data_IF_210933837194
#
_entry.id   IF_210933837194
#
_cell.length_a   1.000
_cell.length_b   1.000
_cell.length_c   1.000
_cell.angle_alpha   90.00
_cell.angle_beta   90.00
_cell.angle_gamma   90.00
#
_symmetry.space_group_name_H-M   'P 1'
#
loop_
_entity.id
_entity.type
_entity.pdbx_description
1 polymer ?
#
# COMPACT_ATOMS: atom_id res chain seq x y z
N UNK A 1 32.54 -26.00 -6.48
CA UNK A 1 32.19 -25.07 -6.45
C UNK A 1 31.85 -23.72 -5.87
N UNK A 2 32.62 -22.91 -6.21
CA UNK A 2 32.14 -21.36 -5.45
C UNK A 2 30.40 -21.01 -5.60
N UNK A 3 29.51 -21.02 -5.14
CA UNK A 3 27.90 -20.37 -4.84
C UNK A 3 28.51 -19.30 -5.85
N UNK A 4 28.35 -19.28 -7.24
CA UNK A 4 28.51 -17.85 -7.85
C UNK A 4 27.04 -16.42 -6.82
N UNK A 5 27.97 -15.88 -6.66
CA UNK A 5 27.29 -15.14 -5.39
C UNK A 5 26.07 -14.00 -5.66
N UNK A 6 25.05 -13.91 -6.36
CA UNK A 6 24.27 -13.49 -6.98
C UNK A 6 24.72 -12.17 -6.87
N UNK A 7 24.79 -10.86 -7.91
CA UNK A 7 25.57 -10.04 -8.19
C UNK A 7 24.06 -9.52 -7.76
N UNK A 8 24.53 -8.14 -6.53
CA UNK A 8 23.05 -6.94 -6.91
C UNK A 8 23.36 -5.85 -7.08
N UNK A 9 22.98 -5.20 -8.04
CA UNK A 9 23.12 -4.07 -7.96
C UNK A 9 22.90 -3.08 -7.06
N UNK A 10 23.53 -1.90 -6.71
CA UNK A 10 22.93 -1.30 -5.86
C UNK A 10 23.47 0.45 -6.45
N UNK A 11 23.08 1.20 -5.84
CA UNK A 11 23.07 2.87 -5.67
C UNK A 11 24.15 3.17 -4.92
N UNK A 12 25.00 4.52 -5.15
CA UNK A 12 25.25 4.96 -4.29
C UNK A 12 25.69 6.31 -4.17
N UNK A 13 25.98 7.06 -3.01
CA UNK A 13 25.32 8.13 -2.93
C UNK A 13 26.79 9.35 -2.35
N UNK A 14 27.07 9.86 -2.60
CA UNK A 14 28.21 10.59 -1.81
C UNK A 14 27.19 11.96 -1.30
N UNK A 15 26.40 11.98 0.18
CA UNK A 15 25.26 13.05 0.15
C UNK A 15 26.48 14.30 1.29
N UNK A 16 27.48 14.14 1.50
CA UNK A 16 28.57 15.15 1.95
C UNK A 16 28.55 16.15 1.30
N UNK A 17 29.21 15.91 -0.50
CA UNK A 17 29.03 16.72 -1.08
C UNK A 17 27.69 17.12 -2.22
N UNK A 18 26.70 16.50 -1.88
CA UNK A 18 25.83 16.47 -2.73
C UNK A 18 24.93 18.00 -2.82
N UNK A 19 25.13 18.86 -3.66
CA UNK A 19 24.29 20.16 -3.79
C UNK A 19 22.91 20.35 -3.93
N UNK A 20 22.66 19.13 -4.62
CA UNK A 20 21.06 19.10 -4.71
C UNK A 20 20.34 19.81 -6.32
N UNK A 21 21.34 19.97 -6.99
CA UNK A 21 20.91 20.64 -8.08
C UNK A 21 20.05 20.29 -8.87
N UNK A 22 19.53 18.79 -8.36
CA UNK A 22 18.31 18.59 -9.69
C UNK A 22 18.49 18.09 -10.80
N UNK A 23 20.06 17.89 -11.39
CA UNK A 23 20.51 17.74 -12.33
C UNK A 23 20.05 16.06 -12.71
N UNK A 24 20.42 14.89 -12.03
CA UNK A 24 19.62 13.54 -12.03
C UNK A 24 18.57 13.49 -11.96
N UNK A 25 17.71 13.92 -11.29
CA UNK A 25 15.86 14.26 -11.64
C UNK A 25 15.99 14.66 -12.78
N UNK A 26 15.96 15.44 -13.58
CA UNK A 26 16.01 15.70 -14.82
C UNK A 26 16.25 15.09 -15.68
N UNK A 27 17.47 14.51 -15.90
CA UNK A 27 18.20 13.48 -16.62
C UNK A 27 17.21 11.95 -16.13
N UNK A 28 16.68 11.54 -15.47
CA UNK A 28 15.86 10.54 -15.17
C UNK A 28 14.73 10.55 -16.02
N UNK A 29 14.12 11.90 -15.77
CA UNK A 29 12.65 12.15 -16.42
C UNK A 29 13.06 11.89 -17.93
N UNK A 30 13.59 12.83 -18.27
CA UNK A 30 14.10 12.98 -19.95
C UNK A 30 14.18 11.61 -20.35
N UNK A 31 15.03 10.78 -19.84
CA UNK A 31 15.52 8.98 -20.42
C UNK A 31 14.07 8.81 -20.29
N UNK A 32 13.60 8.52 -19.34
CA UNK A 32 12.32 7.88 -19.47
C UNK A 32 10.58 8.49 -19.71
N UNK A 33 10.84 9.49 -20.44
CA UNK A 33 9.76 10.40 -20.87
C UNK A 33 8.55 10.41 -19.69
N UNK A 34 9.27 10.57 -18.42
CA UNK A 34 8.17 10.67 -17.40
C UNK A 34 6.86 11.59 -17.09
N UNK A 35 6.01 11.48 -16.98
CA UNK A 35 5.17 12.84 -17.14
C UNK A 35 5.00 13.20 -16.07
N UNK A 36 4.04 14.54 -16.00
CA UNK A 36 4.37 15.91 -15.08
C UNK A 36 3.62 14.69 -13.98
N UNK A 37 4.52 15.55 -12.48
CA UNK A 37 4.34 14.79 -11.16
C UNK A 37 5.16 13.70 -10.56
N UNK A 38 5.29 12.61 -12.24
CA UNK A 38 5.91 11.50 -11.43
C UNK A 38 7.70 11.66 -11.52
N UNK A 39 8.22 11.32 -10.77
CA UNK A 39 9.86 11.50 -10.39
C UNK A 39 10.40 10.23 -9.72
N UNK A 40 10.68 9.45 -10.66
CA UNK A 40 11.50 7.82 -9.96
C UNK A 40 12.73 8.12 -9.48
N UNK A 41 13.47 9.34 -9.55
CA UNK A 41 14.68 9.87 -8.89
C UNK A 41 14.29 11.00 -8.16
N UNK A 42 14.24 11.08 -7.04
CA UNK A 42 13.56 12.79 -6.00
C UNK A 42 15.30 13.29 -5.56
N UNK A 43 14.59 14.30 -5.44
CA UNK A 43 16.43 15.49 -4.79
C UNK A 43 15.89 15.32 -3.35
N UNK A 44 15.71 15.18 -2.23
CA UNK A 44 15.08 15.49 -1.30
C UNK A 44 15.87 16.88 -0.12
N UNK A 45 15.48 17.45 0.04
CA UNK A 45 15.98 18.95 1.14
C UNK A 45 15.87 18.62 2.62
N UNK A 46 16.65 18.15 3.39
CA UNK A 46 17.01 17.77 4.38
C UNK A 46 17.14 18.97 5.35
N UNK A 47 16.28 19.52 6.20
CA UNK A 47 16.31 21.09 6.95
C UNK A 47 16.80 21.34 8.28
N UNK A 48 17.10 21.08 9.06
CA UNK A 48 16.59 21.22 10.70
C UNK A 48 17.75 22.56 11.50
N UNK A 49 17.44 22.69 12.82
CA UNK A 49 18.09 23.57 13.31
C UNK A 49 17.00 25.22 13.17
N UNK A 50 18.06 26.25 13.95
CA UNK A 50 16.68 27.54 14.20
C UNK A 50 17.43 28.70 14.31
N UNK A 51 17.17 29.59 15.05
CA UNK A 51 17.63 30.51 15.53
C UNK A 51 17.53 30.89 17.30
N UNK A 52 18.50 31.25 17.71
CA UNK A 52 18.43 31.22 19.15
C UNK A 52 18.93 32.51 20.16
N UNK A 53 18.42 32.74 20.29
CA UNK A 53 18.68 34.44 21.27
C UNK A 53 19.95 33.61 22.19
N UNK A 54 21.31 34.28 22.01
CA UNK A 54 22.27 34.09 23.06
C UNK A 54 22.59 35.69 23.67
N UNK A 55 22.19 35.90 24.70
CA UNK A 55 22.30 37.67 24.99
C UNK A 55 21.58 39.03 23.85
N UNK A 56 22.27 40.01 23.64
CA UNK A 56 21.76 40.75 22.71
C UNK A 56 21.96 40.17 21.19
N UNK A 57 22.57 39.35 20.79
CA UNK A 57 22.64 38.27 19.54
C UNK A 57 21.76 37.16 19.24
N UNK A 58 21.37 37.29 17.98
CA UNK A 58 20.67 35.81 17.40
C UNK A 58 21.60 34.73 16.97
N UNK A 59 22.09 33.58 17.22
CA UNK A 59 22.80 32.62 16.51
C UNK A 59 22.14 32.04 15.70
N UNK A 60 22.63 31.62 15.02
CA UNK A 60 21.97 30.46 13.99
C UNK A 60 22.35 29.15 14.21
N UNK A 61 21.53 28.30 13.87
CA UNK A 61 22.22 26.72 14.19
C UNK A 61 21.63 25.98 13.01
N UNK A 62 21.54 26.83 11.75
CA UNK A 62 20.51 26.06 11.03
C UNK A 62 21.57 25.25 10.27
N UNK A 63 21.40 23.95 9.86
CA UNK A 63 21.65 23.03 8.70
C UNK A 63 20.80 22.42 7.37
N UNK A 64 21.60 22.06 6.74
CA UNK A 64 20.95 21.55 5.62
C UNK A 64 21.91 20.65 4.80
N UNK A 65 21.22 19.84 4.21
CA UNK A 65 21.78 18.73 3.03
C UNK A 65 21.06 17.54 2.24
N UNK A 66 21.44 17.41 1.14
CA UNK A 66 20.61 17.02 -0.05
C UNK A 66 20.61 15.18 -0.09
N UNK A 67 19.74 14.31 -0.34
CA UNK A 67 19.47 13.18 -0.88
C UNK A 67 18.65 13.22 -2.16
N UNK A 68 19.64 12.29 -3.21
CA UNK A 68 19.15 12.09 -4.71
C UNK A 68 18.91 10.25 -3.74
N UNK A 69 17.26 10.59 -3.74
CA UNK A 69 16.85 8.80 -4.04
C UNK A 69 16.24 8.26 -4.73
N UNK A 70 16.46 7.32 -5.12
CA UNK A 70 15.78 6.08 -5.94
C UNK A 70 15.14 5.04 -5.80
N UNK A 71 14.27 4.25 -6.73
CA UNK A 71 13.99 2.58 -6.10
C UNK A 71 15.17 2.14 -5.92
N UNK A 72 15.09 1.71 -4.61
CA UNK A 72 16.37 0.59 -3.74
C UNK A 72 16.37 -0.62 -4.39
N UNK A 73 15.97 -1.04 -5.84
CA UNK A 73 16.12 -2.52 -5.71
C UNK A 73 16.08 -3.16 -5.11
N UNK A 74 15.56 -3.33 -3.82
CA UNK A 74 16.11 -3.83 -2.58
C UNK A 74 16.32 -5.66 -2.79
N UNK A 75 17.22 -6.08 -1.95
CA UNK A 75 16.97 -7.31 -1.69
C UNK A 75 15.82 -8.19 -0.78
N UNK A 76 14.96 -7.60 -0.58
CA UNK A 76 13.50 -7.78 0.02
C UNK A 76 12.68 -6.91 -0.80
N UNK A 77 12.10 -7.34 -1.75
CA UNK A 77 11.49 -6.38 -1.91
C UNK A 77 10.10 -6.37 -1.79
N UNK A 78 9.10 -5.35 -1.03
CA UNK A 78 8.53 -5.74 -0.63
C UNK A 78 7.28 -5.49 -1.46
N UNK A 79 7.54 -4.37 -2.59
CA UNK A 79 6.34 -3.86 -3.48
C UNK A 79 6.40 -5.70 -4.37
N UNK A 80 7.17 -6.69 -4.78
CA UNK A 80 7.05 -7.94 -5.39
C UNK A 80 6.45 -8.42 -4.51
N UNK A 81 6.72 -8.49 -3.35
CA UNK A 81 5.45 -9.70 -2.33
C UNK A 81 4.27 -9.50 -2.15
N UNK A 82 3.82 -7.76 -2.36
CA UNK A 82 2.53 -7.47 -2.62
C UNK A 82 2.01 -8.04 -3.59
N UNK A 83 2.34 -7.58 -4.67
CA UNK A 83 1.89 -7.25 -6.27
C UNK A 83 0.80 -8.93 -6.70
N UNK A 84 -0.52 -8.23 -6.31
CA UNK A 84 -1.53 -9.47 -6.80
C UNK A 84 -0.90 -10.47 -7.70
N UNK A 85 -1.07 -9.27 -8.75
CA UNK A 85 -0.67 -10.17 -10.69
C UNK A 85 0.78 -10.62 -10.93
N UNK A 86 1.58 -10.27 -9.83
CA UNK A 86 2.99 -10.50 -10.01
C UNK A 86 4.27 -9.59 -11.30
N UNK A 87 2.83 -8.18 -11.52
CA UNK A 87 3.45 -7.19 -12.25
C UNK A 87 5.49 -7.00 -12.25
N UNK A 88 4.95 -7.14 -10.70
CA UNK A 88 7.29 -6.53 -10.21
C UNK A 88 7.31 -7.98 -10.00
N UNK A 89 8.90 -8.55 -10.28
CA UNK A 89 9.57 -9.50 -10.57
C UNK A 89 11.59 -8.34 -10.08
N UNK A 90 11.93 -9.50 -9.86
CA UNK A 90 13.27 -9.45 -9.25
C UNK A 90 14.55 -10.01 -10.25
N UNK A 91 14.93 -9.35 -10.88
CA UNK A 91 15.98 -10.01 -11.76
C UNK A 91 17.29 -10.61 -11.18
N UNK A 92 17.75 -11.80 -12.13
CA UNK A 92 18.73 -12.30 -11.44
C UNK A 92 20.03 -11.65 -10.83
N UNK A 93 20.47 -10.15 -11.13
CA UNK A 93 21.12 -9.01 -10.55
C UNK A 93 20.52 -8.26 -9.83
N UNK A 94 19.57 -8.48 -8.92
CA UNK A 94 18.73 -7.90 -8.53
C UNK A 94 18.06 -6.80 -8.51
N UNK A 95 18.04 -6.53 -9.97
CA UNK A 95 17.49 -5.11 -10.78
C UNK A 95 15.22 -5.73 -10.61
N UNK A 96 14.95 -5.10 -9.52
CA UNK A 96 13.47 -4.91 -9.35
C UNK A 96 13.29 -4.33 -10.77
N UNK A 97 12.31 -5.00 -11.34
CA UNK A 97 10.95 -4.18 -12.52
C UNK A 97 9.93 -4.72 -12.43
N UNK A 98 9.24 -3.87 -13.67
CA UNK A 98 7.60 -3.92 -13.53
C UNK A 98 7.46 -4.15 -14.82
N UNK A 99 6.92 -5.27 -15.39
CA UNK A 99 6.01 -5.44 -16.05
C UNK A 99 4.69 -4.50 -16.65
N UNK A 100 4.58 -3.92 -17.00
CA UNK A 100 3.48 -3.06 -17.45
C UNK A 100 2.09 -3.34 -17.80
N UNK A 101 2.26 -3.96 -18.42
CA UNK A 101 0.74 -5.07 -18.99
C UNK A 101 0.25 -5.91 -18.25
N UNK A 102 1.27 -6.59 -17.30
CA UNK A 102 0.52 -7.44 -15.95
C UNK A 102 0.00 -6.58 -15.22
N UNK A 103 0.24 -4.95 -15.37
CA UNK A 103 -0.57 -4.67 -13.66
C UNK A 103 -1.62 -4.05 -14.13
N UNK A 104 -2.78 -4.17 -12.93
CA UNK A 104 -3.86 -3.67 -12.97
C UNK A 104 -4.00 -2.49 -12.22
N UNK A 105 -2.89 -1.53 -11.71
CA UNK A 105 -3.30 -0.69 -11.60
C UNK A 105 -3.72 -0.34 -9.81
N UNK A 106 -3.72 -1.40 -9.13
CA UNK A 106 -3.90 -1.31 -8.00
C UNK A 106 -3.97 -0.48 -6.44
N UNK A 107 -2.66 0.20 -7.07
CA UNK A 107 -1.34 0.72 -6.28
C UNK A 107 -0.68 0.19 -4.72
N UNK A 108 -1.51 -1.25 -4.68
CA UNK A 108 -1.02 -1.03 -3.16
C UNK A 108 0.21 -1.17 -3.14
N UNK A 109 1.49 -1.60 -4.18
CA UNK A 109 2.83 -1.21 -3.99
C UNK A 109 3.56 -0.32 -3.67
N UNK A 110 2.71 0.69 -3.55
CA UNK A 110 2.50 2.27 -3.23
C UNK A 110 2.86 2.85 -1.65
N UNK A 111 1.89 1.99 -1.35
CA UNK A 111 1.52 1.79 0.06
C UNK A 111 2.64 0.60 1.11
N UNK A 112 3.21 -0.29 0.54
CA UNK A 112 3.93 -1.02 0.44
C UNK A 112 5.21 -0.80 0.74
N UNK A 113 5.84 0.41 -0.43
CA UNK A 113 7.36 0.37 -0.68
C UNK A 113 7.43 1.81 0.61
N UNK A 114 7.91 1.42 1.36
CA UNK A 114 8.65 2.98 2.54
C UNK A 114 9.20 4.32 2.23
N UNK A 115 9.87 3.75 0.98
CA UNK A 115 10.56 4.73 -0.07
C UNK A 115 9.71 5.59 -1.01
N UNK A 116 8.25 4.98 -1.01
CA UNK A 116 7.57 5.54 -2.13
C UNK A 116 7.66 5.43 -3.65
N UNK A 117 8.50 4.42 -3.98
CA UNK A 117 9.08 4.09 -4.77
C UNK A 117 8.64 4.21 -6.34
N UNK A 118 7.47 3.02 -6.14
CA UNK A 118 6.64 2.80 -7.16
C UNK A 118 5.25 3.59 -7.21
N UNK A 119 4.91 4.78 -8.31
CA UNK A 119 4.33 6.03 -8.44
C UNK A 119 3.04 5.47 -10.06
N UNK A 120 1.67 6.39 -9.39
CA UNK A 120 0.75 5.90 -10.61
C UNK A 120 0.82 6.70 -11.49
N UNK A 121 0.64 6.05 -12.77
CA UNK A 121 0.61 7.19 -13.64
C UNK A 121 -0.72 6.82 -14.16
N UNK A 122 -1.91 7.45 -14.10
CA UNK A 122 -2.91 8.11 -14.42
C UNK A 122 -3.27 7.79 -15.64
N UNK A 123 -2.55 8.43 -16.83
CA UNK A 123 -2.72 8.61 -17.88
C UNK A 123 -2.88 7.34 -18.55
N UNK A 124 -1.98 6.37 -18.18
CA UNK A 124 -1.44 4.69 -18.29
C UNK A 124 -2.14 3.97 -17.65
N UNK A 125 -3.00 4.32 -16.52
CA UNK A 125 -3.50 3.27 -15.98
C UNK A 125 -2.50 2.18 -15.20
N UNK A 126 -1.02 2.76 -15.09
CA UNK A 126 -0.75 1.60 -14.56
C UNK A 126 0.21 2.33 -13.63
N UNK A 127 1.39 1.19 -12.47
CA UNK A 127 2.32 1.62 -12.15
C UNK A 127 3.34 1.45 -12.66
N UNK A 128 4.51 2.81 -12.31
CA UNK A 128 5.33 3.01 -12.90
C UNK A 128 6.50 3.17 -11.81
N UNK A 129 8.07 2.91 -11.92
CA UNK A 129 9.03 2.78 -11.02
C UNK A 129 10.47 3.07 -11.90
N UNK A 130 11.40 3.33 -10.85
CA UNK A 130 12.48 2.64 -11.24
C UNK A 130 13.35 1.92 -11.78
N UNK A 131 13.94 1.82 -13.39
CA UNK A 131 14.47 0.85 -14.03
C UNK A 131 15.49 0.54 -13.52
N UNK A 132 16.54 1.27 -12.70
CA UNK A 132 17.94 1.55 -12.77
C UNK A 132 18.79 1.80 -13.75
N UNK A 133 17.68 2.35 -14.46
CA UNK A 133 18.05 1.94 -16.46
C UNK A 133 18.98 1.11 -17.00
N UNK A 134 18.58 -0.25 -16.64
CA UNK A 134 18.40 -1.72 -17.41
C UNK A 134 19.03 -1.51 -18.46
N UNK A 135 18.94 -0.79 -19.17
CA UNK A 135 19.36 -0.90 -20.42
C UNK A 135 20.16 -0.53 -20.88
N UNK A 136 20.76 0.59 -20.10
CA UNK A 136 22.20 1.11 -20.25
C UNK A 136 23.24 0.39 -19.55
N UNK A 137 22.83 -0.51 -18.30
CA UNK A 137 23.40 -1.54 -17.31
C UNK A 137 24.00 -2.99 -18.42
N UNK A 138 23.05 -2.96 -18.99
CA UNK A 138 23.12 -4.19 -20.21
C UNK A 138 24.30 -4.23 -21.05
N UNK A 139 24.30 -2.67 -21.53
CA UNK A 139 25.36 -2.48 -22.37
C UNK A 139 26.79 -1.28 -21.61
N UNK A 140 26.92 -2.01 -20.55
CA UNK A 140 27.51 -1.37 -20.08
C UNK A 140 28.33 0.57 -19.79
N UNK A 141 27.11 1.01 -19.96
CA UNK A 141 26.31 2.24 -19.80
C UNK A 141 26.17 2.75 -18.47
N UNK A 142 26.48 3.96 -17.64
CA UNK A 142 25.72 4.40 -16.16
C UNK A 142 24.46 4.50 -16.68
N UNK A 143 23.67 4.22 -15.83
CA UNK A 143 22.50 4.87 -15.79
C UNK A 143 22.41 6.55 -15.82
N UNK A 144 21.71 7.61 -16.49
CA UNK A 144 21.22 8.60 -16.63
C UNK A 144 21.68 9.56 -15.45
N UNK A 145 21.08 9.47 -14.72
CA UNK A 145 20.69 9.81 -13.28
C UNK A 145 22.66 9.92 -12.81
N UNK A 146 23.09 8.58 -12.95
CA UNK A 146 24.49 8.81 -12.72
C UNK A 146 25.28 9.56 -13.62
N UNK A 147 25.00 9.54 -14.95
CA UNK A 147 26.07 10.37 -16.28
C UNK A 147 25.73 11.70 -16.09
N UNK A 148 24.81 11.90 -15.53
CA UNK A 148 24.41 13.53 -15.57
C UNK A 148 24.57 14.28 -13.79
N UNK A 149 24.99 13.81 -13.16
CA UNK A 149 25.66 14.29 -12.14
C UNK A 149 27.00 15.10 -11.89
N UNK A 150 26.24 16.43 -12.09
CA UNK A 150 28.11 17.52 -12.24
C UNK A 150 29.10 17.08 -11.21
N UNK A 151 28.51 16.59 -9.87
CA UNK A 151 29.17 16.49 -8.77
C UNK A 151 29.99 15.54 -8.38
N UNK A 152 29.47 14.25 -9.39
CA UNK A 152 29.65 12.71 -9.58
C UNK A 152 29.79 12.07 -8.24
N UNK A 153 28.83 12.69 -7.89
CA UNK A 153 28.01 11.83 -6.09
C UNK A 153 27.51 10.93 -6.11
N UNK A 154 27.09 10.55 -7.45
CA UNK A 154 26.32 8.61 -7.75
C UNK A 154 26.85 8.11 -8.34
N UNK A 155 26.89 6.95 -8.01
CA UNK A 155 27.45 5.64 -8.75
C UNK A 155 26.61 4.43 -8.35
N UNK A 156 26.22 3.62 -9.72
CA UNK A 156 26.20 1.92 -9.17
C UNK A 156 27.29 0.44 -9.67
N UNK A 157 26.92 -0.16 -8.78
CA UNK A 157 27.89 -1.08 -8.72
C UNK A 157 27.05 -2.04 -7.63
N UNK A 158 28.04 -3.41 -7.87
CA UNK A 158 27.77 -4.52 -6.77
C UNK A 158 27.40 -3.72 -5.26
N UNK A 159 26.48 -4.23 -4.51
CA UNK A 159 26.29 -3.94 -3.32
C UNK A 159 27.30 -4.10 -2.23
N UNK A 160 28.14 -5.29 -2.15
CA UNK A 160 29.29 -5.83 -1.72
C UNK A 160 30.38 -5.05 -1.62
N UNK A 161 30.75 -4.81 -3.28
CA UNK A 161 32.03 -3.71 -3.59
C UNK A 161 31.98 -2.61 -3.34
N UNK A 162 30.43 -2.00 -3.17
CA UNK A 162 30.73 -0.56 -2.47
C UNK A 162 30.42 -0.55 -0.82
N UNK A 163 30.23 -0.93 -0.41
CA UNK A 163 30.21 -1.48 0.99
C UNK A 163 31.69 -1.69 1.33
N UNK A 164 32.29 -2.59 0.73
CA UNK A 164 33.65 -2.46 0.96
C UNK A 164 34.40 -0.92 0.52
N UNK A 165 34.38 -0.47 -0.26
CA UNK A 165 34.90 0.83 -0.53
C UNK A 165 33.85 1.67 0.15
N UNK A 166 33.10 1.77 0.92
CA UNK A 166 32.69 3.30 1.52
C UNK A 166 31.88 2.73 2.91
N UNK A 167 31.88 1.79 2.96
CA UNK A 167 31.63 1.26 4.47
C UNK A 167 29.98 0.61 4.72
N UNK A 168 29.46 0.25 5.30
CA UNK A 168 28.29 -0.79 5.33
C UNK A 168 26.43 0.33 4.98
N UNK A 169 26.76 1.10 4.71
CA UNK A 169 25.85 2.62 4.81
C UNK A 169 25.10 3.04 5.60
N UNK A 170 25.34 4.15 6.37
CA UNK A 170 24.17 4.46 7.24
C UNK A 170 23.10 4.61 6.68
N UNK A 171 21.81 4.46 7.48
CA UNK A 171 20.59 4.95 7.01
C UNK A 171 20.54 6.55 7.85
N UNK A 172 20.45 7.38 6.96
CA UNK A 172 20.34 8.14 7.34
C UNK A 172 18.69 9.03 7.21
N UNK A 173 18.44 10.05 8.02
CA UNK A 173 16.71 10.87 7.86
C UNK A 173 16.83 11.49 6.83
N UNK A 174 15.67 11.16 5.66
CA UNK A 174 13.99 10.53 6.54
C UNK A 174 14.44 9.34 6.03
N UNK A 175 15.46 8.12 5.99
CA UNK A 175 15.21 6.79 5.28
C UNK A 175 14.59 6.23 6.44
N UNK A 176 13.60 4.80 6.14
CA UNK A 176 13.56 3.69 7.15
C UNK A 176 14.44 3.06 7.63
N UNK A 177 14.35 2.24 8.63
CA UNK A 177 14.88 1.25 8.84
C UNK A 177 15.09 -0.12 7.57
N UNK A 178 16.46 -0.09 7.54
CA UNK A 178 17.16 -0.87 6.73
C UNK A 178 16.49 -2.55 6.18
N UNK A 179 16.15 -2.81 7.65
CA UNK A 179 15.56 -4.40 8.19
C UNK A 179 14.45 -4.32 7.52
N UNK A 180 12.92 -3.60 6.99
CA UNK A 180 12.15 -3.20 6.61
C UNK A 180 12.25 -4.06 5.33
N UNK A 181 13.23 -3.58 4.19
CA UNK A 181 13.28 -4.23 2.69
C UNK A 181 14.99 -4.51 2.38
N UNK A 182 15.87 -4.38 3.44
CA UNK A 182 17.14 -4.84 3.05
C UNK A 182 17.51 -4.12 1.49
N UNK A 183 17.57 -2.58 1.75
CA UNK A 183 17.69 -1.69 0.42
C UNK A 183 19.34 -2.26 -0.41
N UNK A 184 19.14 -2.19 -1.59
CA UNK A 184 20.94 -1.76 -2.05
C UNK A 184 20.89 -0.41 -2.07
N UNK A 185 21.49 0.38 -1.62
CA UNK A 185 21.86 1.39 -1.24
C UNK A 185 23.07 1.67 -0.24
N UNK A 186 23.82 2.33 -0.93
CA UNK A 186 25.06 2.44 0.32
C UNK A 186 25.20 4.37 0.19
N UNK A 187 25.13 4.85 1.29
CA UNK A 187 25.41 6.48 1.95
C UNK A 187 26.31 6.57 2.30
N UNK A 188 27.59 7.39 1.64
CA UNK A 188 28.71 8.12 2.70
C UNK A 188 27.48 9.58 3.30
N UNK A 189 27.53 9.65 4.71
CA UNK A 189 26.79 10.84 5.14
C UNK A 189 27.26 11.61 4.90
N UNK A 190 26.37 13.14 4.84
CA UNK A 190 26.63 14.14 5.18
C UNK A 190 27.04 14.59 6.66
N UNK A 191 27.97 15.25 6.72
CA UNK A 191 28.26 15.79 8.56
C UNK A 191 27.39 16.38 9.19
N UNK A 192 25.92 16.76 8.91
CA UNK A 192 25.66 17.22 9.60
C UNK A 192 24.23 15.93 9.18
N UNK A 193 24.26 15.09 9.44
CA UNK A 193 23.28 13.48 9.14
C UNK A 193 23.18 13.08 10.75
N UNK A 194 23.76 12.77 11.17
CA UNK A 194 23.56 12.54 12.67
C UNK A 194 22.96 13.49 13.79
N UNK A 195 23.05 14.86 13.46
CA UNK A 195 22.29 15.67 13.61
C UNK A 195 20.75 15.67 13.75
N UNK A 196 20.81 15.39 12.39
CA UNK A 196 19.25 15.22 12.19
C UNK A 196 18.89 14.41 12.11
N UNK A 197 19.17 13.23 12.51
CA UNK A 197 18.73 12.50 13.51
C UNK A 197 18.26 11.80 15.21
N UNK A 198 18.98 13.14 15.41
CA UNK A 198 18.68 13.64 16.92
C UNK A 198 17.96 14.69 17.21
N UNK A 199 18.05 15.79 16.52
CA UNK A 199 17.42 16.91 16.52
C UNK A 199 16.11 17.32 15.38
N UNK A 200 15.35 18.06 15.77
CA UNK A 200 13.98 18.39 14.68
C UNK A 200 15.06 18.37 13.55
N UNK A 201 14.49 17.82 12.45
CA UNK A 201 14.56 18.06 11.05
C UNK A 201 13.21 17.36 10.24
N UNK A 202 13.58 18.26 9.08
CA UNK A 202 12.36 17.90 8.27
C UNK A 202 13.23 18.10 6.69
N UNK A 203 11.75 17.56 5.63
CA UNK A 203 12.06 17.04 4.56
C UNK A 203 11.83 18.36 3.79
N UNK A 204 12.34 19.72 3.78
CA UNK A 204 12.36 20.92 3.38
C UNK A 204 11.20 21.27 2.29
N UNK A 205 11.55 20.31 1.43
CA UNK A 205 10.99 20.11 -0.39
C UNK A 205 9.76 19.27 -0.10
N UNK A 206 9.09 18.61 0.78
CA UNK A 206 8.04 17.64 0.60
C UNK A 206 7.19 17.43 -0.02
N UNK A 207 6.55 19.25 -0.63
CA UNK A 207 5.67 18.70 -1.88
C UNK A 207 6.06 18.71 -3.05
N UNK A 208 7.07 18.02 -3.34
CA UNK A 208 8.39 18.07 -4.13
C UNK A 208 8.12 16.10 -4.51
N UNK A 209 8.65 15.65 -2.90
CA UNK A 209 9.06 14.55 -3.02
C UNK A 209 8.07 13.30 -2.67
N UNK A 210 7.01 14.14 -1.88
CA UNK A 210 5.86 13.18 -1.68
C UNK A 210 4.87 13.23 -2.08
N UNK A 211 4.90 12.93 -3.11
CA UNK A 211 4.23 12.91 -4.56
C UNK A 211 3.54 11.57 -4.08
N UNK A 212 2.65 11.47 -3.31
CA UNK A 212 1.37 10.24 -2.78
C UNK A 212 -0.12 10.75 -2.39
N UNK A 213 -0.63 11.15 -3.98
CA UNK A 213 -2.21 11.46 -4.42
C UNK A 213 -2.71 10.10 -4.88
N UNK A 214 -3.04 9.41 -3.25
CA UNK A 214 -3.90 8.33 -3.75
C UNK A 214 -5.24 9.14 -4.67
N UNK A 215 -5.64 8.70 -5.89
CA UNK A 215 -6.68 9.48 -6.63
C UNK A 215 -8.08 9.07 -6.81
N UNK A 216 -8.17 7.48 -5.80
CA UNK A 216 -9.11 6.92 -5.65
C UNK A 216 -9.52 6.28 -4.55
N UNK A 217 -9.41 6.87 -3.33
CA UNK A 217 -9.59 6.20 -1.79
C UNK A 217 -10.97 5.56 -1.53
N UNK A 218 -12.30 6.49 -2.55
CA UNK A 218 -13.13 6.13 -1.70
C UNK A 218 -13.99 4.53 -2.47
N UNK A 219 -13.24 4.35 -3.62
CA UNK A 219 -13.92 3.40 -3.97
C UNK A 219 -13.20 1.75 -3.18
N UNK A 220 -12.14 1.81 -2.28
CA UNK A 220 -11.87 0.89 -1.66
C UNK A 220 -12.27 1.24 -0.23
N UNK A 221 -12.49 1.84 0.16
CA UNK A 221 -13.35 2.37 1.25
C UNK A 221 -15.11 1.67 1.13
N UNK A 222 -15.39 2.44 0.51
CA UNK A 222 -16.94 1.53 0.33
C UNK A 222 -16.85 -0.48 0.30
N UNK A 223 -16.08 -0.52 -1.19
CA UNK A 223 -15.71 -1.76 -1.13
C UNK A 223 -15.42 -2.75 0.16
N UNK A 224 -14.75 -2.38 1.34
CA UNK A 224 -14.28 -2.42 2.23
C UNK A 224 -15.59 -2.92 3.56
N UNK A 225 -16.07 -1.56 3.25
CA UNK A 225 -17.18 -0.97 4.12
C UNK A 225 -19.00 -2.01 3.48
N UNK A 226 -18.56 -2.34 3.18
CA UNK A 226 -19.88 -2.88 2.32
C UNK A 226 -19.40 -4.30 2.40
N UNK A 227 -18.38 -5.03 1.77
CA UNK A 227 -18.30 -6.40 2.30
C UNK A 227 -17.97 -6.57 3.94
N UNK A 228 -17.44 -5.67 4.87
CA UNK A 228 -17.63 -6.30 5.97
C UNK A 228 -19.03 -6.02 6.65
N UNK A 229 -19.70 -4.99 6.25
CA UNK A 229 -21.25 -5.41 6.82
C UNK A 229 -22.16 -6.79 6.21
N UNK A 230 -21.70 -7.14 4.89
CA UNK A 230 -22.31 -8.17 4.34
C UNK A 230 -22.36 -9.48 5.33
N UNK A 231 -20.62 -9.58 5.24
CA UNK A 231 -20.22 -10.70 6.23
C UNK A 231 -20.81 -10.43 8.09
N UNK A 232 -20.39 -9.29 8.07
CA UNK A 232 -21.35 -9.24 9.69
C UNK A 232 -22.76 -9.43 9.65
N UNK A 233 -23.63 -8.84 8.79
CA UNK A 233 -24.80 -9.21 8.86
C UNK A 233 -25.46 -10.70 8.63
N UNK A 234 -24.42 -11.11 7.41
CA UNK A 234 -24.40 -12.87 7.58
C UNK A 234 -24.34 -13.87 8.87
N UNK A 235 -22.97 -13.23 9.71
CA UNK A 235 -23.13 -14.33 11.31
C UNK A 235 -24.24 -14.08 12.07
N UNK A 236 -24.50 -12.62 12.05
CA UNK A 236 -25.63 -12.02 13.10
C UNK A 236 -26.97 -12.82 12.83
N UNK A 237 -27.36 -13.09 11.47
CA UNK A 237 -28.20 -13.64 10.91
C UNK A 237 -28.53 -15.08 11.00
N UNK A 238 -27.52 -15.62 10.80
CA UNK A 238 -26.80 -17.30 10.94
C UNK A 238 -27.25 -17.66 12.40
N UNK A 239 -26.56 -16.73 13.16
CA UNK A 239 -26.83 -16.98 14.46
C UNK A 239 -28.36 -16.77 15.23
N UNK A 240 -28.88 -15.94 14.61
CA UNK A 240 -30.72 -15.69 14.75
C UNK A 240 -31.41 -16.53 14.37
N UNK A 241 -30.67 -17.90 13.15
CA UNK A 241 -31.64 -18.45 12.46
C UNK A 241 -32.50 -17.94 11.57
N UNK A 242 -32.45 -16.74 11.07
CA UNK A 242 -33.02 -15.95 9.99
C UNK A 242 -31.85 -15.64 8.72
N UNK A 243 -31.27 -16.58 8.25
CA UNK A 243 -30.20 -15.93 7.51
C UNK A 243 -30.92 -16.49 5.97
N UNK A 244 -31.45 -17.20 5.77
CA UNK A 244 -32.40 -17.57 4.15
C UNK A 244 -33.29 -15.99 4.15
N UNK A 245 -33.68 -15.67 5.06
CA UNK A 245 -34.19 -14.04 4.66
C UNK A 245 -33.48 -12.90 4.20
N UNK A 246 -32.14 -13.27 4.98
CA UNK A 246 -30.89 -11.98 4.84
C UNK A 246 -29.94 -12.37 3.44
N UNK A 247 -30.33 -13.63 3.05
CA UNK A 247 -29.38 -14.14 2.09
C UNK A 247 -29.34 -13.19 0.74
N UNK A 248 -30.48 -12.60 -0.20
CA UNK A 248 -30.69 -11.70 -1.13
C UNK A 248 -30.39 -10.81 -0.88
N UNK A 249 -30.29 -9.89 0.56
CA UNK A 249 -30.15 -8.15 0.78
C UNK A 249 -28.67 -8.52 0.65
N UNK A 250 -28.01 -9.90 1.82
CA UNK A 250 -26.66 -9.72 1.81
C UNK A 250 -25.57 -10.12 0.52
N UNK A 251 -26.25 -10.68 -1.03
CA UNK A 251 -25.78 -11.19 -2.35
C UNK A 251 -26.05 -10.30 -2.52
N UNK A 252 -26.76 -8.95 -2.97
CA UNK A 252 -26.84 -7.84 -3.32
C UNK A 252 -25.69 -6.94 -2.68
N UNK A 253 -25.35 -6.94 -1.62
CA UNK A 253 -24.51 -5.87 -0.75
C UNK A 253 -22.94 -6.22 -1.28
N UNK A 254 -22.76 -7.54 -1.12
CA UNK A 254 -21.99 -8.20 -2.10
C UNK A 254 -21.72 -7.66 -3.69
N UNK A 255 -22.41 -8.25 -4.58
CA UNK A 255 -22.26 -7.60 -5.88
C UNK A 255 -21.96 -5.97 -5.65
N UNK A 256 -22.71 -5.28 -5.19
CA UNK A 256 -22.37 -3.83 -5.25
C UNK A 256 -20.96 -3.56 -4.95
N UNK A 257 -20.60 -4.51 -3.58
CA UNK A 257 -19.08 -4.17 -2.84
C UNK A 257 -18.06 -4.85 -3.74
N UNK A 258 -18.60 -5.80 -4.78
CA UNK A 258 -17.70 -6.39 -6.10
C UNK A 258 -17.45 -5.27 -7.13
N UNK A 259 -18.83 -4.46 -7.43
CA UNK A 259 -18.27 -3.36 -8.58
C UNK A 259 -17.60 -2.15 -8.21
N UNK A 260 -18.12 -1.90 -6.71
CA UNK A 260 -17.24 -0.89 -6.09
C UNK A 260 -15.72 -1.04 -6.61
N UNK A 261 -15.26 -2.27 -6.14
CA UNK A 261 -14.06 -2.58 -6.36
C UNK A 261 -13.16 -2.50 -7.43
N UNK A 262 -13.89 -2.18 -8.56
CA UNK A 262 -13.15 -2.09 -10.06
C UNK A 262 -13.03 -0.46 -10.33
N UNK A 263 -13.94 0.51 -9.86
CA UNK A 263 -12.94 1.69 -10.05
C UNK A 263 -11.49 2.29 -9.33
N UNK A 264 -11.33 1.56 -8.60
CA UNK A 264 -9.53 1.94 -8.24
C UNK A 264 -8.65 1.17 -9.08
N UNK A 265 -8.93 0.54 -10.02
CA UNK A 265 -8.05 -0.40 -10.78
C UNK A 265 -7.85 0.47 -12.13
N UNK A 266 -6.57 0.92 -12.07
CA UNK A 266 -6.31 1.52 -13.35
C UNK A 266 -6.98 0.53 -14.64
N UNK A 267 -6.73 -0.34 -14.73
CA UNK A 267 -6.85 -1.30 -15.59
C UNK A 267 -7.55 -2.60 -15.55
N UNK A 268 -9.03 -2.18 -15.32
CA UNK A 268 -9.99 -3.44 -15.28
C UNK A 268 -10.14 -4.82 -15.66
N UNK A 269 -9.18 -4.49 -16.97
CA UNK A 269 -9.57 -6.21 -18.22
C UNK A 269 -8.24 -6.97 -17.13
N UNK A 270 -7.27 -6.60 -16.47
CA UNK A 270 -6.16 -7.67 -15.98
C UNK A 270 -6.31 -7.81 -14.60
N UNK A 271 -7.72 -7.64 -14.23
CA UNK A 271 -8.49 -7.65 -12.61
C UNK A 271 -8.43 -9.61 -12.27
N UNK A 272 -8.47 -10.01 -13.12
CA UNK A 272 -8.56 -11.56 -13.08
C UNK A 272 -6.99 -12.36 -12.89
N UNK A 273 -6.26 -10.90 -13.23
CA UNK A 273 -4.91 -11.18 -12.60
C UNK A 273 -4.21 -11.43 -11.01
N UNK A 274 -4.98 -11.41 -10.13
CA UNK A 274 -5.04 -10.74 -8.99
C UNK A 274 -4.98 -12.11 -8.38
N UNK A 275 -5.42 -13.79 -8.75
CA UNK A 275 -5.67 -14.18 -8.54
C UNK A 275 -4.04 -14.91 -8.56
N UNK A 276 -3.02 -14.44 -9.40
CA UNK A 276 -1.55 -15.00 -9.49
C UNK A 276 -0.91 -15.28 -8.40
N UNK A 277 -1.32 -14.66 -7.17
CA UNK A 277 0.13 -14.42 -6.11
C UNK A 277 -0.51 -14.56 -4.83
N UNK A 278 -1.29 -16.17 -4.06
CA UNK A 278 -2.39 -16.11 -3.39
C UNK A 278 -1.51 -16.91 -2.63
N UNK A 279 0.49 -16.75 -2.82
CA UNK A 279 1.19 -17.41 -2.04
C UNK A 279 1.70 -16.28 -0.86
N UNK A 280 2.14 -15.31 -1.68
CA UNK A 280 2.67 -14.09 -0.63
C UNK A 280 1.37 -13.02 -0.71
N UNK A 281 0.62 -12.67 -1.44
CA UNK A 281 -0.14 -11.06 -1.30
C UNK A 281 -1.53 -11.50 -0.53
N UNK A 282 -1.50 -10.95 0.40
CA UNK A 282 -2.93 -10.87 1.49
C UNK A 282 -3.80 -10.22 0.61
N UNK A 283 -3.78 -9.18 -0.99
CA UNK A 283 -4.76 -8.81 -1.56
C UNK A 283 -4.96 -9.69 -2.70
N UNK A 284 -4.73 -10.60 -3.03
CA UNK A 284 -4.46 -11.91 -3.88
C UNK A 284 -5.51 -12.66 -3.24
N UNK A 285 -5.35 -13.10 -2.04
CA UNK A 285 -6.66 -14.00 -0.90
C UNK A 285 -7.72 -12.95 -0.62
N UNK A 286 -7.44 -11.55 -0.75
CA UNK A 286 -8.65 -11.01 -0.08
C UNK A 286 -9.92 -11.10 -1.16
N UNK A 287 -9.41 -10.99 -2.50
CA UNK A 287 -9.73 -10.97 -3.89
C UNK A 287 -10.53 -12.47 -4.32
N UNK A 288 -9.79 -13.54 -3.66
CA UNK A 288 -10.32 -15.00 -3.33
C UNK A 288 -11.29 -15.31 -2.58
N UNK A 289 -11.39 -14.93 -0.92
CA UNK A 289 -12.08 -14.85 -0.33
C UNK A 289 -13.31 -14.07 -0.76
N UNK A 290 -13.35 -12.71 -1.40
CA UNK A 290 -14.25 -11.81 -1.73
C UNK A 290 -14.88 -12.90 -3.05
N UNK A 291 -14.46 -13.25 -3.73
CA UNK A 291 -15.03 -14.39 -4.77
C UNK A 291 -16.19 -16.00 -4.11
N UNK A 292 -15.24 -16.18 -3.13
CA UNK A 292 -16.00 -17.36 -2.45
C UNK A 292 -17.14 -17.11 -1.93
N UNK A 293 -17.01 -15.71 -1.04
CA UNK A 293 -18.16 -15.35 0.13
C UNK A 293 -19.28 -15.07 -0.49
N UNK A 294 -18.67 -14.29 -1.61
CA UNK A 294 -20.14 -13.98 -2.75
C UNK A 294 -21.28 -15.22 -3.48
N UNK A 295 -19.91 -16.10 -4.16
CA UNK A 295 -20.61 -17.30 -4.80
C UNK A 295 -20.94 -18.34 -3.60
N UNK A 296 -20.79 -18.75 -2.39
CA UNK A 296 -21.64 -19.08 -1.68
C UNK A 296 -22.51 -18.43 -0.79
N UNK A 297 -23.06 -16.87 -1.22
CA UNK A 297 -23.98 -16.15 -0.69
C UNK A 297 -25.03 -16.73 -1.80
N UNK A 298 -24.83 -16.49 -3.46
CA UNK A 298 -25.42 -16.55 -4.04
C UNK A 298 -25.99 -17.82 -4.66
N UNK A 299 -25.18 -18.46 -4.21
CA UNK A 299 -25.45 -20.20 -4.51
C UNK A 299 -26.60 -20.25 -3.00
N UNK A 300 -26.21 -20.33 -1.83
CA UNK A 300 -27.06 -19.92 -0.94
C UNK A 300 -28.41 -19.83 -1.33
N UNK A 301 -28.71 -18.04 -1.67
CA UNK A 301 -30.00 -18.11 -2.11
C UNK A 301 -30.81 -18.59 -3.14
N UNK A 302 -30.08 -18.73 -4.22
CA UNK A 302 -30.57 -19.69 -5.56
C UNK A 302 -31.16 -20.79 -5.45
N UNK A 303 -30.29 -21.48 -4.16
CA UNK A 303 -30.87 -22.83 -3.10
C UNK A 303 -32.10 -22.49 -2.66
N UNK A 304 -32.06 -21.81 -1.67
CA UNK A 304 -33.13 -21.22 -1.01
C UNK A 304 -34.54 -21.22 -1.87
N UNK A 305 -34.55 -20.42 -2.95
CA UNK A 305 -35.68 -20.06 -4.10
C UNK A 305 -35.57 -20.81 -4.78
N UNK A 306 -35.38 -22.10 -5.44
CA UNK A 306 -35.76 -23.27 -6.09
C UNK A 306 -36.04 -24.51 -5.41
N UNK A 307 -35.66 -23.79 -3.79
CA UNK A 307 -36.09 -25.32 -3.00
C UNK A 307 -35.53 -26.47 -3.07
N UNK A 308 -33.59 -26.57 -3.09
CA UNK A 308 -33.45 -27.35 -4.18
C UNK A 308 -32.36 -27.75 -2.50
N UNK A 309 -32.63 -29.48 -2.21
CA UNK A 309 -31.34 -29.66 -0.99
C UNK A 309 -32.40 -29.89 0.17
N UNK A 310 -32.10 -30.49 1.17
CA UNK A 310 -32.56 -30.66 2.74
C UNK A 310 -31.82 -28.66 3.24
N UNK A 311 -33.04 -29.10 4.12
CA UNK A 311 -32.51 -27.43 5.69
C UNK A 311 -31.00 -28.04 5.86
N UNK A 312 -30.86 -29.31 6.58
CA UNK A 312 -29.69 -29.49 6.81
C UNK A 312 -28.19 -29.14 6.26
N UNK A 313 -28.53 -29.75 4.45
CA UNK A 313 -27.31 -29.35 3.75
C UNK A 313 -27.18 -27.68 3.74
N UNK A 314 -28.60 -27.01 3.63
CA UNK A 314 -28.17 -25.59 3.54
C UNK A 314 -27.82 -24.66 4.42
N UNK A 315 -28.13 -25.54 5.67
CA UNK A 315 -27.49 -24.86 7.01
C UNK A 315 -26.18 -25.61 7.19
N UNK A 316 -25.84 -26.58 6.39
CA UNK A 316 -24.01 -26.50 7.10
C UNK A 316 -23.34 -25.87 5.90
N UNK A 317 -24.09 -25.40 4.50
CA UNK A 317 -23.54 -24.58 3.66
C UNK A 317 -23.60 -23.12 3.94
N UNK A 318 -24.24 -22.53 5.10
CA UNK A 318 -24.24 -21.31 5.71
C UNK A 318 -23.17 -21.29 6.33
N UNK A 319 -22.89 -22.19 6.82
CA UNK A 319 -21.52 -22.41 8.03
C UNK A 319 -20.69 -22.40 7.55
N UNK A 320 -20.74 -22.84 6.24
CA UNK A 320 -19.32 -23.06 5.93
C UNK A 320 -19.19 -21.46 4.97
N UNK A 321 -19.88 -20.60 4.48
CA UNK A 321 -19.87 -19.38 4.16
C UNK A 321 -19.61 -18.59 4.95
N UNK A 322 -20.01 -18.59 6.12
CA UNK A 322 -19.49 -17.88 7.86
C UNK A 322 -17.93 -17.79 7.58
N UNK A 323 -17.63 -19.46 7.46
CA UNK A 323 -15.97 -19.49 7.61
C UNK A 323 -15.17 -18.51 6.70
N UNK A 324 -15.60 -18.54 5.77
CA UNK A 324 -15.14 -18.23 4.31
C UNK A 324 -15.42 -16.03 4.26
N UNK A 325 -16.59 -16.31 5.16
CA UNK A 325 -16.55 -14.90 5.26
C UNK A 325 -15.85 -14.12 6.19
N UNK A 326 -15.64 -14.54 7.79
CA UNK A 326 -14.79 -14.53 8.55
C UNK A 326 -13.12 -14.44 8.01
N UNK A 327 -12.62 -15.48 7.06
CA UNK A 327 -11.97 -14.91 6.50
C UNK A 327 -11.02 -14.13 5.16
N UNK A 328 -11.97 -13.40 4.82
CA UNK A 328 -12.55 -12.88 4.18
C UNK A 328 -12.13 -11.38 4.78
N UNK A 329 -12.76 -11.49 6.07
CA UNK A 329 -12.30 -10.00 7.11
C UNK A 329 -11.13 -9.91 7.77
N UNK A 330 -10.64 -11.34 7.75
CA UNK A 330 -9.25 -11.26 7.94
C UNK A 330 -8.26 -10.98 7.23
N UNK A 331 -8.71 -11.66 6.02
CA UNK A 331 -7.54 -10.99 5.01
C UNK A 331 -7.18 -9.87 4.68
N UNK A 332 -9.02 -8.69 4.53
CA UNK A 332 -8.69 -7.54 4.55
C UNK A 332 -7.73 -6.58 5.40
N UNK A 333 -8.10 -7.41 6.39
CA UNK A 333 -7.46 -6.50 8.14
C UNK A 333 -5.73 -6.74 7.38
N UNK A 334 -5.27 -8.10 6.78
CA UNK A 334 -3.85 -8.20 6.85
C UNK A 334 -3.09 -7.69 5.83
N UNK A 335 -4.76 -6.99 4.37
CA UNK A 335 -3.74 -6.18 3.70
C UNK A 335 -3.23 -4.58 4.19
N UNK A 336 -3.98 -4.04 5.42
CA UNK A 336 -3.56 -2.98 5.97
C UNK A 336 -2.09 -3.45 7.26
N UNK A 337 -1.91 -4.49 7.10
CA UNK A 337 -0.68 -5.25 8.60
C UNK A 337 0.36 -5.06 7.69
N UNK A 338 1.10 -3.47 6.92
CA UNK A 338 2.22 -3.94 6.51
C UNK A 338 3.42 -3.03 7.18
N UNK A 339 4.70 -3.97 7.76
CA UNK A 339 5.76 -3.50 8.15
C UNK A 339 6.12 -2.57 8.06
N UNK A 340 6.27 -2.00 7.11
CA UNK A 340 6.61 -0.43 6.56
C UNK A 340 5.68 0.71 6.71
N UNK A 341 4.35 0.34 7.36
CA UNK A 341 3.50 1.28 7.72
C UNK A 341 3.46 1.23 9.72
N UNK A 342 4.06 1.36 10.36
CA UNK A 342 4.10 1.04 11.97
C UNK A 342 2.48 1.43 12.05
N UNK A 343 1.91 2.48 11.78
CA UNK A 343 0.48 3.11 12.24
C UNK A 343 -0.58 1.90 11.67
N UNK A 344 -0.40 0.97 10.91
CA UNK A 344 -1.03 0.29 10.32
C UNK A 344 -0.77 -0.88 10.92
N UNK A 345 0.23 -1.45 11.65
CA UNK A 345 0.80 -2.52 11.67
C UNK A 345 0.92 -3.01 13.20
N UNK A 346 -0.75 -2.92 14.20
CA UNK A 346 -0.75 -2.99 15.37
C UNK A 346 -1.92 -3.94 15.30
N UNK A 347 -1.95 -5.02 16.74
CA UNK A 347 -3.40 -4.90 16.87
C UNK A 347 -4.81 -5.15 16.60
N UNK A 348 -4.51 -3.49 17.25
CA UNK A 348 -6.42 -2.76 17.00
C UNK A 348 -6.68 -2.92 15.31
N UNK A 349 -5.61 -2.88 14.34
CA UNK A 349 -6.26 -3.26 13.38
C UNK A 349 -7.38 -4.15 12.73
N UNK A 350 -6.68 -5.61 13.41
CA UNK A 350 -7.33 -6.72 12.97
C UNK A 350 -8.79 -6.40 13.72
N UNK A 351 -8.93 -6.05 14.58
CA UNK A 351 -9.96 -5.93 15.74
C UNK A 351 -10.96 -4.74 15.25
N UNK A 352 -10.16 -3.63 14.76
CA UNK A 352 -11.25 -2.49 14.35
C UNK A 352 -11.75 -3.15 13.17
N UNK A 353 -11.30 -4.10 11.94
CA UNK A 353 -12.02 -4.85 10.85
C UNK A 353 -12.66 -5.83 11.25
N UNK A 354 -13.14 -6.88 12.30
CA UNK A 354 -14.18 -7.07 13.08
C UNK A 354 -15.03 -6.55 13.39
N UNK A 355 -14.77 -5.39 14.60
CA UNK A 355 -15.38 -4.67 15.07
C UNK A 355 -16.76 -3.80 14.06
N UNK A 356 -15.86 -3.03 12.83
CA UNK A 356 -16.51 -3.02 11.81
C UNK A 356 -17.77 -3.88 11.30
N UNK A 357 -17.24 -4.79 10.97
CA UNK A 357 -18.36 -5.51 10.62
C UNK A 357 -19.03 -6.12 11.48
N UNK A 358 -19.56 -6.61 12.66
CA UNK A 358 -20.21 -6.93 13.54
C UNK A 358 -21.03 -5.93 13.85
N UNK A 359 -20.68 -4.47 14.04
CA UNK A 359 -21.41 -3.74 14.06
C UNK A 359 -22.06 -2.72 13.36
N UNK A 360 -21.94 -2.73 12.10
CA UNK A 360 -22.62 -2.91 11.13
C UNK A 360 -23.27 -3.39 10.11
N UNK A 361 -23.17 -4.49 10.71
CA UNK A 361 -23.93 -6.13 10.16
C UNK A 361 -25.16 -6.11 10.84
N UNK A 362 -24.76 -6.18 12.05
CA UNK A 362 -25.61 -6.16 13.31
C UNK A 362 -27.17 -5.34 13.14
N UNK A 363 -26.29 -4.10 12.88
CA UNK A 363 -27.73 -2.86 12.58
C UNK A 363 -28.23 -2.67 11.46
N UNK A 364 -27.33 -3.46 10.74
CA UNK A 364 -28.12 -3.71 9.36
C UNK A 364 -29.14 -4.54 9.73
N UNK A 365 -29.18 -6.20 9.96
CA UNK A 365 -30.28 -7.16 10.31
C UNK A 365 -31.06 -6.68 11.33
N UNK A 366 -31.04 -5.80 12.45
CA UNK A 366 -31.85 -5.11 13.20
C UNK A 366 -32.57 -4.21 11.91
N UNK A 367 -32.26 -3.49 11.60
CA UNK A 367 -32.93 -2.41 10.85
C UNK A 367 -34.36 -3.17 9.83
N UNK A 368 -33.77 -4.18 9.15
CA UNK A 368 -34.58 -5.02 8.22
C UNK A 368 -35.07 -5.90 8.81
N UNK A 369 -34.76 -6.57 10.18
CA UNK A 369 -36.02 -7.69 10.41
C UNK A 369 -37.06 -6.22 11.19
N UNK A 370 -36.84 -5.57 11.86
CA UNK A 370 -38.00 -4.78 12.18
C UNK A 370 -38.90 -3.99 11.11
N UNK A 371 -37.83 -3.61 9.93
CA UNK A 371 -38.75 -3.35 8.68
C UNK A 371 -40.01 -4.44 8.44
N UNK A 372 -39.07 -5.93 8.53
CA UNK A 372 -40.18 -6.94 7.67
C UNK A 372 -41.04 -7.26 8.92
N UNK A 373 -41.00 -7.16 10.17
CA UNK A 373 -42.39 -6.93 11.43
C UNK A 373 -43.34 -5.92 11.82
N UNK A 374 -42.71 -5.14 10.68
CA UNK A 374 -44.12 -3.62 11.00
C UNK A 374 -43.22 -2.75 11.98
N UNK A 375 -42.31 -3.06 12.40
CA UNK A 375 -41.81 -2.13 13.75
C UNK A 375 -41.15 -0.80 13.12
N UNK A 376 -42.04 -0.03 12.52
CA UNK A 376 -41.20 1.09 11.85
C UNK A 376 -40.38 1.51 12.73
N UNK A 377 -40.90 2.29 14.07
CA UNK A 377 -40.09 3.09 15.13
C UNK A 377 -39.08 2.84 15.38
N UNK A 378 -38.96 1.27 15.13
CA UNK A 378 -37.67 0.87 15.48
C UNK A 378 -36.57 0.28 14.43
N UNK A 379 -37.01 0.10 13.68
CA UNK A 379 -36.71 0.48 12.03
C UNK A 379 -35.95 1.79 11.75
N UNK A 380 -36.66 2.68 11.97
CA UNK A 380 -35.95 4.06 11.59
C UNK A 380 -34.80 4.15 13.10
N UNK A 381 -34.96 3.73 14.15
CA UNK A 381 -34.37 3.80 14.71
C UNK A 381 -33.00 3.43 14.59
N UNK A 382 -32.49 1.81 14.20
CA UNK A 382 -31.52 0.87 13.77
C UNK A 382 -30.64 1.28 12.32
N UNK A 383 -31.78 2.11 11.66
CA UNK A 383 -31.45 2.92 10.31
C UNK A 383 -30.24 4.05 10.55
N UNK A 384 -30.76 4.46 11.55
CA UNK A 384 -30.53 6.02 11.97
C UNK A 384 -28.75 5.72 12.79
N UNK A 385 -29.24 4.45 13.51
CA UNK A 385 -27.46 4.08 14.46
C UNK A 385 -26.59 3.47 13.39
N UNK A 386 -26.88 2.75 12.20
CA UNK A 386 -26.04 2.42 11.03
C UNK A 386 -25.65 3.67 10.33
N UNK A 387 -26.29 4.68 9.61
CA UNK A 387 -25.56 6.19 9.24
C UNK A 387 -24.98 6.54 10.38
N UNK A 388 -24.87 6.34 11.26
CA UNK A 388 -24.15 6.81 12.22
C UNK A 388 -22.76 6.30 12.10
N UNK A 389 -22.63 4.99 12.67
CA UNK A 389 -21.81 4.11 12.65
C UNK A 389 -21.08 4.53 11.53
N UNK A 390 -21.88 3.72 10.07
CA UNK A 390 -21.13 4.25 8.69
C UNK A 390 -20.51 5.55 8.72
N UNK A 391 -21.27 6.06 8.78
CA UNK A 391 -20.21 7.98 8.73
C UNK A 391 -18.79 8.19 9.76
N UNK A 392 -18.78 7.26 11.13
CA UNK A 392 -17.78 7.40 11.57
C UNK A 392 -16.96 6.02 11.42
N UNK A 393 -17.25 5.32 10.30
CA UNK A 393 -16.61 4.12 9.69
C UNK A 393 -16.42 4.55 8.50
N UNK A 394 -16.65 5.44 7.93
CA UNK A 394 -16.13 5.86 6.56
C UNK A 394 -14.54 7.20 6.92
N UNK A 395 -15.03 8.05 8.19
CA UNK A 395 -14.59 8.83 8.32
C UNK A 395 -13.08 8.11 9.31
N UNK A 396 -12.99 6.82 9.95
CA UNK A 396 -11.92 6.61 10.43
C UNK A 396 -11.13 5.62 9.59
N UNK A 397 -11.68 5.12 8.13
CA UNK A 397 -11.36 4.74 6.98
C UNK A 397 -10.83 5.51 5.93
N UNK A 398 -11.50 6.13 5.91
CA UNK A 398 -10.83 7.56 4.72
C UNK A 398 -8.67 7.85 5.54
N UNK A 399 -9.31 8.52 7.07
CA UNK A 399 -8.04 8.39 7.69
C UNK A 399 -7.03 7.72 7.44
N UNK A 400 -7.26 6.18 7.70
CA UNK A 400 -6.61 5.18 7.40
C UNK A 400 -5.60 5.32 6.35
N UNK A 401 -6.78 5.53 5.17
CA UNK A 401 -6.10 5.54 3.89
C UNK A 401 -5.20 6.54 3.82
N UNK A 402 -5.46 8.23 4.72
CA UNK A 402 -4.51 8.68 4.53
C UNK A 402 -3.38 8.51 5.08
N UNK A 403 -3.56 8.22 6.43
CA UNK A 403 -2.04 7.86 6.98
C UNK A 403 -1.11 6.96 6.58
N UNK A 404 -1.83 6.40 5.63
CA UNK A 404 -0.54 5.55 4.22
C UNK A 404 -0.20 6.63 3.49
N UNK A 405 -0.54 7.38 3.05
CA UNK A 405 0.10 8.88 2.67
C UNK A 405 1.09 9.52 3.23
N UNK A 406 0.83 9.46 4.38
CA UNK A 406 2.31 10.16 5.57
C UNK A 406 3.21 8.77 6.00
N UNK A 407 3.71 8.62 5.50
CA UNK A 407 5.45 8.17 6.09
C UNK A 407 5.95 9.74 6.00
N UNK A 408 5.23 10.66 6.47
CA UNK A 408 6.09 10.97 6.87
C UNK A 408 7.11 11.20 7.90
N UNK A 409 8.42 11.19 7.87
CA UNK A 409 8.93 11.40 8.82
C UNK A 409 8.43 12.19 9.71
N UNK A 410 8.78 11.10 11.41
CA UNK A 410 7.87 12.05 11.99
C UNK A 410 8.60 13.43 12.37
N UNK A 411 7.64 14.24 12.13
CA UNK A 411 7.74 15.96 12.51
C UNK A 411 8.33 16.23 14.14
#
# INVERSE_FOLDING_TARGET
MAKQLMTQNAFYLDSSACSGCKACQAACKDKHNLPVGILWRRVYEVTGGGWTRRGPAWVSDVFAYNLSLACNHCARPICVEVCPSQAMYRRGDGIVLLESDKCLGCQYCSWACPYGAPQYDAGAGRMTKCTLCADNIDVGKPPACVAACPLRVLDVGDLRDLQARHGDGRVIFPLPDTHLTEPALVIKPHSQAERAAREPARVGNAEEVSQREATQEHALVWFTLLAQTAVGAFCTSLVLNIWANMAPVIALTMLLAMIASLFHLGTPANAWRAFANLRSSWLSREILFTVLFTGAVVILTALQSLDVGTDENRQALAWAATLIGLALVYSMSRVYRLRTVPAWNRWTTPASFFLTAFVLGGLAVSATTALATGQVVLSIVFAGAFAVALAVAVRVRSRFYAVGRCNRPPQ
#
